data_IF_198870040835
#
_entry.id   IF_198870040835
#
_cell.length_a   1.000
_cell.length_b   1.000
_cell.length_c   1.000
_cell.angle_alpha   90.00
_cell.angle_beta   90.00
_cell.angle_gamma   90.00
#
_symmetry.space_group_name_H-M   'P 1'
#
loop_
_entity.id
_entity.type
_entity.pdbx_description
1 polymer ?
#
# COMPACT_ATOMS: atom_id res chain seq x y z
N UNK A 1 7.36 -3.15 19.93
CA UNK A 1 7.16 -1.61 20.74
C UNK A 1 5.45 -1.76 20.03
N UNK A 2 3.91 -0.61 20.29
CA UNK A 2 2.77 -0.77 19.80
C UNK A 2 2.76 0.01 19.46
N UNK A 3 2.04 1.13 18.52
CA UNK A 3 1.66 2.12 18.15
C UNK A 3 0.16 1.93 18.27
N UNK A 4 -0.40 2.41 19.60
CA UNK A 4 -1.86 2.88 20.04
C UNK A 4 -2.51 3.90 19.06
N UNK A 5 -3.31 3.31 18.27
CA UNK A 5 -4.85 4.41 17.42
C UNK A 5 -5.04 5.33 18.91
N UNK A 6 -4.90 6.61 18.82
CA UNK A 6 -6.28 7.31 19.86
C UNK A 6 -7.35 8.07 19.13
N UNK A 7 -7.94 8.54 19.83
CA UNK A 7 -9.24 9.08 19.59
C UNK A 7 -9.63 10.20 20.41
N UNK A 8 -9.42 11.23 19.16
CA UNK A 8 -10.04 12.75 20.88
C UNK A 8 -11.03 13.06 20.32
N UNK A 9 -11.57 13.99 21.21
CA UNK A 9 -12.48 14.63 21.53
C UNK A 9 -12.25 16.49 21.58
N UNK A 10 -12.35 16.97 20.27
CA UNK A 10 -11.75 18.16 19.95
C UNK A 10 -13.42 19.43 20.04
N UNK A 11 -13.86 18.65 20.46
CA UNK A 11 -15.00 19.86 20.59
C UNK A 11 -14.19 21.25 21.42
N UNK A 12 -13.75 21.21 22.51
CA UNK A 12 -13.40 21.99 23.10
C UNK A 12 -11.95 22.31 22.13
N UNK A 13 -11.23 22.83 21.73
CA UNK A 13 -9.75 22.97 20.73
C UNK A 13 -8.56 23.33 21.88
N UNK A 14 -9.22 24.17 22.97
CA UNK A 14 -7.89 24.56 23.76
C UNK A 14 -7.66 23.72 25.46
N UNK A 15 -8.76 22.39 25.00
CA UNK A 15 -8.92 21.06 26.50
C UNK A 15 -9.32 19.77 25.56
N UNK A 16 -8.76 19.54 24.72
CA UNK A 16 -8.30 18.28 23.96
C UNK A 16 -8.40 17.25 24.95
N UNK A 17 -9.40 15.92 24.64
CA UNK A 17 -9.19 14.93 25.99
C UNK A 17 -9.50 14.04 24.80
N UNK A 18 -8.64 12.86 25.24
CA UNK A 18 -8.57 10.86 24.65
C UNK A 18 -10.07 10.72 25.41
N UNK A 19 -10.26 10.35 24.24
CA UNK A 19 -11.78 9.44 24.41
C UNK A 19 -11.51 7.87 24.29
N UNK A 20 -10.90 7.21 23.81
CA UNK A 20 -10.07 6.22 23.61
C UNK A 20 -8.90 5.61 22.61
N UNK A 21 -8.63 4.47 22.97
CA UNK A 21 -6.90 3.86 22.51
C UNK A 21 -7.30 2.81 22.41
N UNK A 22 -6.77 2.20 20.97
CA UNK A 22 -6.57 0.57 20.55
C UNK A 22 -5.39 0.59 20.51
N UNK A 23 -4.75 -0.02 20.57
CA UNK A 23 -3.63 -1.01 21.10
C UNK A 23 -3.18 -2.14 19.78
N UNK A 24 -2.56 -1.56 18.90
CA UNK A 24 -2.73 -2.73 17.80
C UNK A 24 -1.17 -3.16 17.31
N UNK A 25 -0.39 -4.44 17.09
CA UNK A 25 0.70 -4.76 17.13
C UNK A 25 1.39 -4.07 15.76
N UNK A 26 2.32 -3.21 15.45
CA UNK A 26 3.10 -2.47 14.09
C UNK A 26 2.18 -1.67 14.61
N UNK A 27 2.64 -0.60 13.46
CA UNK A 27 2.58 1.04 13.42
C UNK A 27 1.76 1.13 11.89
N UNK A 28 0.76 2.58 12.16
CA UNK A 28 -0.18 2.98 10.61
C UNK A 28 1.32 4.28 10.68
N UNK A 29 1.36 4.16 9.23
CA UNK A 29 1.86 5.36 8.98
C UNK A 29 1.40 6.39 7.99
N UNK A 30 0.28 6.12 7.39
CA UNK A 30 -0.71 6.92 6.31
C UNK A 30 -2.13 6.39 6.55
N UNK A 31 -2.86 7.55 7.35
CA UNK A 31 -4.37 7.09 7.29
C UNK A 31 -5.29 7.81 6.21
N UNK A 32 -6.38 7.31 5.62
CA UNK A 32 -7.43 8.15 4.81
C UNK A 32 -8.77 8.02 5.52
N UNK A 33 -9.45 8.64 5.80
CA UNK A 33 -11.03 8.31 5.63
C UNK A 33 -11.48 7.86 4.67
N UNK A 34 -12.35 6.64 4.95
CA UNK A 34 -13.38 5.74 4.14
C UNK A 34 -14.28 6.76 3.85
N UNK A 35 -14.96 6.77 5.03
CA UNK A 35 -16.16 8.18 5.64
C UNK A 35 -15.81 8.10 6.67
N UNK A 36 -17.00 8.68 7.68
CA UNK A 36 -17.09 9.46 8.75
C UNK A 36 -16.85 8.52 10.21
N UNK A 37 -17.13 7.42 9.67
CA UNK A 37 -16.93 6.06 10.54
C UNK A 37 -15.57 5.01 9.93
N UNK A 38 -15.20 5.26 9.43
CA UNK A 38 -13.85 4.24 8.99
C UNK A 38 -12.63 5.10 8.30
N UNK A 39 -11.55 4.66 9.21
CA UNK A 39 -10.46 4.48 8.64
C UNK A 39 -9.73 3.57 7.98
N UNK A 40 -8.93 3.83 6.49
CA UNK A 40 -8.01 2.92 6.11
C UNK A 40 -6.52 3.16 6.60
N UNK A 41 -5.70 2.44 6.86
CA UNK A 41 -4.53 2.65 6.89
C UNK A 41 -3.24 1.59 6.37
N UNK A 42 -2.23 2.68 5.89
CA UNK A 42 -1.24 1.98 5.52
C UNK A 42 0.42 2.02 6.42
N UNK A 43 1.06 1.16 6.86
CA UNK A 43 1.53 0.40 7.32
C UNK A 43 2.71 -0.14 7.70
N UNK A 44 3.19 -0.97 9.29
CA UNK A 44 3.97 -2.23 9.04
C UNK A 44 3.16 -3.25 10.24
N UNK A 45 2.69 -4.38 9.52
CA UNK A 45 2.77 -5.56 10.86
C UNK A 45 4.01 -5.90 11.67
N UNK A 46 3.66 -6.35 13.27
CA UNK A 46 5.01 -6.53 14.17
C UNK A 46 4.16 -7.99 14.79
N UNK A 47 5.31 -8.26 15.44
CA UNK A 47 4.54 -9.49 16.64
C UNK A 47 4.99 -8.85 17.90
N UNK A 48 4.49 -9.79 18.85
CA UNK A 48 4.47 -8.88 20.57
C UNK A 48 5.59 -8.33 20.60
N UNK A 49 6.71 -9.12 20.13
CA UNK A 49 8.44 -8.40 20.74
C UNK A 49 8.91 -7.09 19.63
N UNK A 50 7.61 -6.74 18.95
CA UNK A 50 8.06 -5.72 17.79
C UNK A 50 8.77 -6.32 16.49
N UNK A 51 8.90 -7.27 16.78
CA UNK A 51 9.53 -7.76 15.20
C UNK A 51 8.56 -7.09 14.18
N UNK A 52 9.36 -6.22 13.03
CA UNK A 52 8.50 -6.18 11.79
C UNK A 52 7.92 -7.61 11.09
N UNK A 53 6.73 -7.60 10.65
CA UNK A 53 5.88 -8.68 9.88
C UNK A 53 5.83 -8.40 8.52
N UNK A 54 6.21 -7.36 8.41
CA UNK A 54 5.42 -6.94 6.78
C UNK A 54 4.70 -5.67 6.04
N UNK A 55 4.18 -5.17 5.26
CA UNK A 55 3.57 -4.36 5.30
C UNK A 55 2.11 -4.29 5.27
N UNK A 56 1.40 -3.72 5.99
CA UNK A 56 -0.33 -4.11 6.36
C UNK A 56 -1.14 -2.60 6.24
N UNK A 57 -2.15 -3.95 5.44
CA UNK A 57 -3.18 -2.58 4.98
C UNK A 57 -4.74 -2.96 6.33
N UNK A 58 -5.15 -1.91 6.58
CA UNK A 58 -5.95 -1.94 8.00
C UNK A 58 -6.82 -1.09 7.64
N UNK A 59 -8.64 -1.59 8.19
CA UNK A 59 -9.42 -0.83 8.68
C UNK A 59 -9.52 -0.90 9.50
N UNK A 60 -10.14 0.02 10.40
CA UNK A 60 -10.99 0.76 11.80
C UNK A 60 -11.85 1.19 11.53
N UNK A 61 -13.19 1.03 12.67
CA UNK A 61 -14.00 1.31 12.65
C UNK A 61 -14.05 2.16 13.99
N UNK A 62 -14.77 3.43 14.17
CA UNK A 62 -13.87 4.34 14.71
C UNK A 62 -15.80 5.36 14.92
N UNK A 63 -16.64 4.61 14.51
CA UNK A 63 -18.18 4.87 15.06
C UNK A 63 -18.44 5.02 16.21
N UNK A 64 -17.96 4.09 17.15
CA UNK A 64 -17.63 4.38 18.55
C UNK A 64 -16.24 5.23 18.88
N UNK A 65 -15.84 6.70 18.85
CA UNK A 65 -14.38 7.14 19.63
C UNK A 65 -14.52 5.91 20.80
N UNK A 66 -14.72 6.36 21.69
CA UNK A 66 -14.41 5.44 23.12
C UNK A 66 -13.82 4.21 22.83
N UNK A 67 -14.22 3.60 21.70
CA UNK A 67 -13.84 2.26 21.85
C UNK A 67 -13.66 1.90 20.09
N UNK A 68 -12.53 2.04 19.47
CA UNK A 68 -12.16 1.82 17.88
C UNK A 68 -12.21 0.68 18.13
N UNK A 69 -12.13 0.06 17.02
CA UNK A 69 -11.79 -1.29 16.43
C UNK A 69 -10.78 -1.37 15.27
N UNK A 70 -9.88 -2.64 15.07
CA UNK A 70 -9.27 -3.11 13.90
C UNK A 70 -10.69 -4.02 13.48
N UNK A 71 -11.13 -3.48 12.10
CA UNK A 71 -12.18 -4.26 11.79
C UNK A 71 -11.71 -5.31 10.78
N UNK A 72 -10.86 -5.01 9.83
CA UNK A 72 -9.75 -5.88 8.97
C UNK A 72 -8.24 -5.24 9.08
N UNK A 73 -7.65 -6.38 8.81
CA UNK A 73 -6.22 -6.33 8.00
C UNK A 73 -5.59 -7.10 7.20
N UNK A 74 -5.02 -7.07 6.14
CA UNK A 74 -4.13 -7.65 5.46
C UNK A 74 -2.58 -7.20 5.63
N UNK A 75 -1.36 -8.41 5.98
CA UNK A 75 -0.36 -8.57 6.23
C UNK A 75 0.09 -8.98 4.63
N UNK A 76 1.01 -8.23 4.18
CA UNK A 76 1.67 -8.66 2.93
C UNK A 76 2.85 -8.97 3.14
N UNK A 77 2.88 -10.75 3.96
CA UNK A 77 3.80 -11.37 4.40
C UNK A 77 4.37 -12.85 3.01
N UNK A 78 4.59 -12.55 2.14
CA UNK A 78 5.18 -13.52 1.69
C UNK A 78 5.98 -13.63 2.71
N UNK A 79 6.39 -15.17 2.88
CA UNK A 79 6.89 -15.72 3.55
C UNK A 79 8.41 -15.80 3.78
N UNK A 80 8.81 -14.84 2.70
CA UNK A 80 10.49 -14.90 2.35
C UNK A 80 10.76 -13.21 1.46
N UNK A 81 9.92 -12.42 1.47
CA UNK A 81 10.41 -11.00 1.17
C UNK A 81 10.18 -9.95 2.39
N UNK A 82 11.21 -8.95 2.17
CA UNK A 82 11.05 -7.51 3.34
C UNK A 82 9.84 -6.80 1.70
N UNK A 83 8.65 -6.24 2.17
CA UNK A 83 8.00 -5.43 1.90
C UNK A 83 7.86 -3.91 2.03
N UNK A 84 7.61 -3.30 1.23
CA UNK A 84 7.24 -1.64 1.53
C UNK A 84 6.53 -1.12 0.35
N UNK A 85 5.44 0.23 0.72
CA UNK A 85 5.09 1.20 0.28
C UNK A 85 5.37 2.16 0.30
N UNK A 86 5.48 2.87 -0.98
CA UNK A 86 5.38 4.57 -1.22
C UNK A 86 4.69 5.38 -0.17
N UNK A 87 3.41 4.71 -0.12
CA UNK A 87 2.55 5.34 0.75
C UNK A 87 2.83 5.48 1.91
N UNK A 88 3.61 5.13 2.61
CA UNK A 88 4.00 5.06 4.07
C UNK A 88 4.63 6.19 4.07
N UNK A 89 5.22 7.05 3.13
CA UNK A 89 6.37 8.38 3.18
C UNK A 89 5.58 9.41 2.28
N UNK A 90 4.91 8.99 1.59
CA UNK A 90 4.35 9.95 0.10
C UNK A 90 2.70 9.58 0.07
N UNK A 91 1.76 10.62 0.54
CA UNK A 91 0.80 10.60 0.62
C UNK A 91 -0.22 10.49 -1.07
N UNK A 92 1.33 10.93 -1.65
CA UNK A 92 0.14 10.58 -3.19
C UNK A 92 0.45 9.38 -3.49
N UNK A 93 0.67 8.77 -3.17
CA UNK A 93 0.97 7.20 -3.74
C UNK A 93 -0.10 6.43 -3.34
N UNK A 94 -0.86 6.88 -2.78
CA UNK A 94 -1.59 6.45 -1.98
C UNK A 94 -2.89 6.84 -3.12
N UNK A 95 -3.65 5.56 -3.64
CA UNK A 95 -4.72 6.21 -4.71
C UNK A 95 -6.30 5.87 -3.96
N UNK A 96 -7.11 5.84 -3.46
CA UNK A 96 -8.62 5.36 -3.22
C UNK A 96 -9.69 5.88 -3.87
N UNK A 97 -10.24 5.05 -4.82
CA UNK A 97 -11.17 5.19 -5.97
C UNK A 97 -12.56 4.46 -4.89
N UNK A 98 -13.00 5.37 -4.66
CA UNK A 98 -14.52 5.68 -3.23
C UNK A 98 -15.43 5.03 -4.01
N UNK A 99 -16.19 5.02 -5.25
CA UNK A 99 -17.00 4.62 -6.00
C UNK A 99 -17.11 3.00 -6.32
N UNK A 100 -15.52 2.66 -6.33
CA UNK A 100 -15.50 1.58 -7.22
C UNK A 100 -15.00 0.18 -5.20
N UNK A 101 -14.56 1.20 -4.26
CA UNK A 101 -14.33 0.33 -2.99
C UNK A 101 -12.78 0.32 -3.68
N UNK A 102 -11.85 0.45 -4.26
CA UNK A 102 -10.58 0.25 -4.95
C UNK A 102 -9.70 0.76 -4.26
N UNK A 103 -8.54 0.04 -3.62
CA UNK A 103 -7.39 0.81 -3.20
C UNK A 103 -6.26 0.39 -4.37
N UNK A 104 -5.29 1.18 -4.75
CA UNK A 104 -3.67 0.98 -5.40
C UNK A 104 -3.11 1.99 -4.80
N UNK A 105 -1.64 0.86 -4.52
CA UNK A 105 -0.66 1.56 -3.87
C UNK A 105 0.59 0.81 -4.56
N UNK A 106 1.68 1.51 -4.06
CA UNK A 106 3.06 0.51 -4.58
C UNK A 106 3.37 -0.25 -3.37
N UNK A 107 3.83 -1.06 -3.92
CA UNK A 107 4.64 -2.27 -3.53
C UNK A 107 5.85 -2.77 -3.88
N UNK A 108 6.99 -2.18 -3.46
CA UNK A 108 8.05 -2.47 -3.60
C UNK A 108 8.88 -4.21 -2.37
N UNK A 109 9.90 -4.14 -3.57
CA UNK A 109 10.37 -5.57 -2.37
C UNK A 109 11.33 -6.02 -3.15
N UNK A 110 11.69 -7.81 -1.98
CA UNK A 110 12.85 -8.03 -2.61
C UNK A 110 12.65 -9.46 -2.51
N UNK A 111 12.09 -10.43 -2.90
CA UNK A 111 12.04 -11.68 -3.30
C UNK A 111 13.64 -12.48 -2.98
N UNK A 112 13.36 -13.97 -1.96
CA UNK A 112 14.69 -14.52 -2.55
C UNK A 112 14.47 -15.15 -3.41
N UNK A 113 15.92 -15.46 -4.11
CA UNK A 113 16.02 -15.84 -5.67
C UNK A 113 17.15 -17.12 -5.35
N UNK A 114 17.27 -17.87 -6.13
CA UNK A 114 18.61 -18.55 -6.27
C UNK A 114 19.55 -17.70 -6.90
N UNK A 115 19.41 -16.93 -7.59
CA UNK A 115 20.53 -16.16 -8.10
C UNK A 115 21.73 -15.34 -6.88
N UNK A 116 22.39 -15.07 -7.22
CA UNK A 116 23.99 -14.16 -6.88
C UNK A 116 23.92 -12.59 -6.60
N UNK A 117 22.72 -12.46 -7.32
CA UNK A 117 22.64 -11.33 -8.10
C UNK A 117 21.31 -10.71 -7.05
N UNK A 118 21.94 -9.78 -6.33
CA UNK A 118 20.63 -9.02 -5.36
C UNK A 118 19.43 -8.43 -6.14
N UNK A 119 19.38 -7.80 -7.05
CA UNK A 119 18.49 -7.09 -7.94
C UNK A 119 17.89 -8.29 -8.71
N UNK A 120 17.60 -9.47 -9.20
CA UNK A 120 17.06 -10.39 -9.63
C UNK A 120 15.83 -10.59 -8.54
N UNK A 121 16.56 -10.53 -7.40
CA UNK A 121 14.81 -10.63 -6.39
C UNK A 121 14.04 -9.04 -6.30
N UNK A 122 14.27 -8.56 -7.07
CA UNK A 122 14.11 -7.08 -6.54
C UNK A 122 13.00 -6.69 -7.43
N UNK A 123 11.26 -6.25 -6.78
CA UNK A 123 10.24 -6.22 -7.34
C UNK A 123 9.20 -4.78 -7.24
N UNK A 124 9.31 -3.97 -8.09
CA UNK A 124 8.31 -3.13 -7.73
C UNK A 124 6.67 -2.97 -8.62
N UNK A 125 5.33 -3.13 -7.94
CA UNK A 125 4.57 -3.25 -8.39
C UNK A 125 3.15 -2.41 -7.96
N UNK A 126 2.20 -1.79 -8.75
CA UNK A 126 1.19 -1.74 -8.22
C UNK A 126 0.06 -2.39 -7.69
N UNK A 127 -0.35 -2.76 -6.45
CA UNK A 127 -1.07 -3.89 -5.55
C UNK A 127 -2.38 -3.03 -5.79
N UNK A 128 -3.36 -3.67 -5.99
CA UNK A 128 -4.76 -3.08 -5.84
C UNK A 128 -5.46 -4.12 -5.24
N UNK A 129 -6.58 -3.44 -4.38
CA UNK A 129 -7.25 -4.40 -3.53
C UNK A 129 -8.62 -3.42 -3.56
N UNK A 130 -9.49 -4.39 -2.90
CA UNK A 130 -10.91 -4.47 -3.21
C UNK A 130 -10.97 -4.38 -1.21
N UNK A 131 -11.53 -3.02 -1.19
CA UNK A 131 -11.70 -2.63 -0.03
C UNK A 131 -13.58 -2.68 0.29
N UNK A 132 -13.90 -3.62 1.53
CA UNK A 132 -15.30 -3.79 1.47
C UNK A 132 -15.84 -3.96 3.26
N UNK A 133 -16.33 -2.90 3.49
CA UNK A 133 -16.62 -2.59 5.29
C UNK A 133 -17.40 -4.12 5.85
N UNK A 134 -17.98 -4.66 5.00
CA UNK A 134 -18.57 -5.86 5.75
C UNK A 134 -17.67 -6.99 5.27
N UNK A 135 -17.02 -7.18 4.14
CA UNK A 135 -16.56 -8.81 3.37
C UNK A 135 -14.79 -8.52 3.64
N UNK A 136 -14.25 -7.07 4.49
CA UNK A 136 -12.72 -7.33 4.22
C UNK A 136 -11.82 -6.74 3.30
N UNK A 137 -10.71 -7.00 3.26
CA UNK A 137 -9.36 -6.95 2.53
C UNK A 137 -9.25 -7.99 1.70
N UNK A 138 -10.00 -7.13 0.10
CA UNK A 138 -9.05 -8.66 -1.12
C UNK A 138 -8.46 -8.05 -2.17
N UNK A 139 -6.90 -8.65 -1.99
CA UNK A 139 -6.07 -8.57 -3.59
C UNK A 139 -7.13 -8.65 -4.77
N UNK A 140 -6.85 -8.02 -5.60
CA UNK A 140 -7.70 -7.92 -7.03
C UNK A 140 -6.98 -7.95 -7.93
N UNK A 141 -5.71 -7.72 -8.00
CA UNK A 141 -4.04 -7.74 -8.74
C UNK A 141 -3.15 -7.15 -8.69
N UNK A 142 -2.54 -7.04 -9.08
CA UNK A 142 -0.97 -5.82 -9.17
C UNK A 142 -0.51 -6.05 -10.78
N UNK A 143 -0.13 -4.57 -10.84
CA UNK A 143 0.94 -4.27 -12.29
C UNK A 143 2.26 -4.27 -11.49
N UNK A 144 3.05 -5.11 -12.07
CA UNK A 144 4.15 -5.24 -11.67
C UNK A 144 5.00 -4.56 -13.30
N UNK A 145 6.24 -3.41 -12.50
CA UNK A 145 6.82 -2.54 -13.93
C UNK A 145 8.44 -3.53 -14.07
N UNK A 146 8.52 -4.30 -13.79
CA UNK A 146 9.78 -4.89 -13.68
C UNK A 146 10.62 -5.29 -14.96
N UNK A 147 9.90 -5.62 -16.56
CA UNK A 147 10.00 -5.49 -17.56
C UNK A 147 10.83 -3.92 -18.08
N UNK A 148 9.71 -3.11 -17.68
CA UNK A 148 10.28 -1.27 -18.45
C UNK A 148 11.87 -1.25 -17.76
N UNK A 149 12.36 -2.22 -16.99
CA UNK A 149 13.97 -2.14 -16.86
C UNK A 149 14.35 -3.61 -16.96
N UNK A 150 14.16 -4.57 -17.07
CA UNK A 150 14.84 -5.75 -16.94
C UNK A 150 15.18 -6.05 -18.29
N UNK A 151 16.24 -5.09 -18.62
CA UNK A 151 17.10 -5.38 -19.94
C UNK A 151 18.00 -4.18 -20.12
N UNK A 152 17.63 -2.96 -19.71
CA UNK A 152 18.50 -1.82 -20.44
C UNK A 152 19.25 -1.05 -19.41
N UNK A 153 19.75 -1.22 -17.93
CA UNK A 153 20.76 -0.78 -17.47
C UNK A 153 22.09 -1.39 -16.79
N UNK A 154 23.07 -0.83 -16.60
CA UNK A 154 24.32 -0.73 -15.54
C UNK A 154 23.65 -1.14 -14.54
N UNK A 155 24.29 -1.91 -13.81
CA UNK A 155 24.23 -2.40 -12.39
C UNK A 155 23.85 -1.42 -11.35
N UNK A 156 24.37 -0.07 -11.66
CA UNK A 156 24.52 0.69 -10.11
C UNK A 156 23.72 1.83 -10.44
N UNK A 157 22.90 1.95 -12.12
CA UNK A 157 21.73 2.98 -12.17
C UNK A 157 20.42 2.05 -11.32
N UNK A 158 20.56 1.20 -10.43
CA UNK A 158 19.25 0.75 -9.60
C UNK A 158 18.99 1.22 -8.60
N UNK A 159 19.89 2.36 -8.12
CA UNK A 159 19.82 2.91 -6.07
C UNK A 159 19.52 4.27 -6.81
N UNK A 160 18.82 4.61 -8.09
CA UNK A 160 18.64 5.83 -8.32
C UNK A 160 17.28 6.09 -8.85
N UNK A 161 16.25 5.21 -8.94
CA UNK A 161 14.96 5.60 -9.02
C UNK A 161 14.34 5.62 -10.53
N UNK A 162 14.26 4.35 -11.15
CA UNK A 162 13.06 4.08 -12.49
C UNK A 162 11.73 3.65 -11.97
N UNK A 163 12.05 2.11 -11.78
CA UNK A 163 10.88 1.38 -12.00
C UNK A 163 10.04 1.14 -10.73
N UNK A 164 10.17 2.16 -9.86
CA UNK A 164 9.31 2.25 -8.70
C UNK A 164 8.07 2.47 -8.85
N UNK A 165 7.05 1.96 -8.52
CA UNK A 165 5.55 2.74 -8.76
C UNK A 165 5.74 4.19 -7.80
N UNK A 166 5.25 5.26 -8.41
CA UNK A 166 5.13 6.32 -7.71
C UNK A 166 3.97 7.21 -7.46
N UNK A 167 3.07 6.89 -8.74
CA UNK A 167 1.65 7.05 -8.77
C UNK A 167 0.74 5.94 -9.48
N UNK A 168 -0.41 6.30 -8.85
CA UNK A 168 -1.52 5.40 -9.40
C UNK A 168 -2.64 6.03 -10.07
N UNK A 169 -3.34 5.86 -11.24
CA UNK A 169 -4.60 6.56 -11.38
C UNK A 169 -5.96 5.44 -11.37
N UNK A 170 -6.69 5.59 -11.18
CA UNK A 170 -7.95 4.88 -11.69
C UNK A 170 -8.95 5.88 -12.45
N UNK A 171 -8.96 5.50 -13.70
CA UNK A 171 -9.97 6.32 -14.74
C UNK A 171 -10.76 5.37 -15.43
N UNK A 172 -11.97 5.44 -15.47
CA UNK A 172 -13.18 4.47 -16.20
C UNK A 172 -13.05 2.88 -15.05
N UNK A 173 -12.67 2.15 -16.89
CA UNK A 173 -12.24 1.01 -16.77
C UNK A 173 -10.80 0.70 -16.56
N UNK A 174 -9.92 1.82 -16.61
CA UNK A 174 -8.86 1.42 -16.50
C UNK A 174 -7.60 1.95 -15.12
N UNK A 175 -6.44 1.15 -14.89
CA UNK A 175 -5.73 1.53 -13.85
C UNK A 175 -4.37 1.56 -14.50
N UNK A 176 -3.69 3.16 -14.01
CA UNK A 176 -2.11 3.22 -14.26
C UNK A 176 -1.85 3.10 -13.25
N UNK A 177 -0.51 2.18 -13.43
CA UNK A 177 0.55 2.87 -12.95
C UNK A 177 2.06 3.12 -13.86
N UNK A 178 2.64 4.27 -12.65
CA UNK A 178 2.86 5.24 -12.77
C UNK A 178 4.47 4.99 -12.19
N UNK A 179 5.55 5.22 -13.22
CA UNK A 179 7.33 4.66 -12.89
C UNK A 179 7.96 5.83 -13.07
N UNK A 180 8.84 5.88 -12.76
CA UNK A 180 10.03 7.08 -13.49
C UNK A 180 10.54 6.30 -14.74
N UNK A 181 10.42 5.53 -15.17
CA UNK A 181 11.07 4.69 -16.21
C UNK A 181 9.44 4.11 -17.06
N UNK A 182 8.33 4.53 -16.68
CA UNK A 182 7.22 4.61 -17.63
C UNK A 182 5.51 4.51 -17.24
N UNK A 183 4.90 3.89 -17.76
CA UNK A 183 3.22 4.11 -17.62
C UNK A 183 2.68 2.84 -18.18
N UNK A 184 2.31 2.10 -17.15
CA UNK A 184 1.19 1.11 -17.56
C UNK A 184 -0.25 1.09 -17.27
N UNK A 185 -0.80 0.53 -18.25
CA UNK A 185 -2.61 0.46 -18.31
C UNK A 185 -3.00 -0.86 -18.15
N UNK A 186 -3.82 -0.78 -17.02
CA UNK A 186 -4.02 -2.71 -17.43
C UNK A 186 -6.15 -2.13 -17.30
N UNK A 187 -6.83 -3.12 -17.52
CA UNK A 187 -8.59 -3.29 -17.25
C UNK A 187 -8.69 -3.67 -15.95
N UNK A 188 -9.46 -2.68 -15.49
CA UNK A 188 -10.28 -2.76 -13.96
C UNK A 188 -10.74 -4.31 -13.89
N UNK A 189 -10.99 -4.83 -14.64
CA UNK A 189 -11.47 -6.41 -14.57
C UNK A 189 -10.55 -7.57 -14.95
N UNK A 190 -9.62 -6.83 -15.64
CA UNK A 190 -8.33 -8.20 -15.55
C UNK A 190 -6.69 -7.18 -15.79
N UNK A 191 -6.32 -7.53 -14.69
CA UNK A 191 -5.29 -7.12 -14.23
C UNK A 191 -4.04 -7.40 -14.24
N UNK A 192 -4.25 -8.76 -15.20
CA UNK A 192 -3.01 -9.91 -15.47
C UNK A 192 -2.42 -8.99 -16.92
N UNK A 193 -3.27 -8.74 -17.82
CA UNK A 193 -2.66 -8.50 -18.97
C UNK A 193 -3.03 -6.93 -19.25
N UNK A 194 -1.69 -6.08 -19.23
CA UNK A 194 -1.34 -4.93 -19.60
C UNK A 194 -2.16 -4.32 -20.96
N UNK A 195 -3.15 -3.61 -21.36
CA UNK A 195 -3.39 -3.17 -22.17
C UNK A 195 -3.05 -2.01 -23.32
N UNK A 196 -1.68 -1.13 -22.49
CA UNK A 196 -1.19 -1.00 -22.95
C UNK A 196 0.22 -0.16 -22.05
N UNK A 197 1.59 0.25 -22.42
CA UNK A 197 2.94 0.14 -22.03
C UNK A 197 3.83 1.75 -22.56
N UNK A 198 4.57 2.53 -21.86
CA UNK A 198 5.08 3.44 -22.40
C UNK A 198 6.39 3.67 -21.43
N UNK A 199 7.76 3.01 -21.92
CA UNK A 199 9.00 3.54 -21.76
C UNK A 199 9.32 4.73 -22.21
N UNK A 200 9.86 5.67 -20.79
CA UNK A 200 10.38 7.04 -21.06
C UNK A 200 11.35 6.80 -21.09
N UNK A 201 12.28 5.64 -21.12
CA UNK A 201 14.04 5.81 -21.75
C UNK A 201 13.69 4.32 -23.27
N UNK A 202 14.29 4.74 -24.03
CA UNK A 202 14.16 4.51 -25.55
C UNK A 202 15.06 3.21 -25.63
#
# INVERSE_FOLDING_TARGET
QTDPLYTLDLSNPVEPKVTGELKVNGFSSYIHLIDDNHLLTVGQDADDNGRVLGLKIAVFDVSNPAAPVEKFKKVLNDAQSYSWSEAQYDHHAFTYFASRGLLGIPVGGHRTTSSNRWWDGYFSELQVFKIDLNAGITQKGAIAMNDLYQGQRLEWDYWWGGSEVRRSVFADDFIYAISSSGIKAVNGNDMMTAVGSVSFYP
#
